data_IF_711728609670
#
_entry.id   IF_711728609670
#
_cell.length_a   1.000
_cell.length_b   1.000
_cell.length_c   1.000
_cell.angle_alpha   90.00
_cell.angle_beta   90.00
_cell.angle_gamma   90.00
#
_symmetry.space_group_name_H-M   'P 1'
#
loop_
_entity.id
_entity.type
_entity.pdbx_description
1 polymer ?
#
# COMPACT_ATOMS: atom_id res chain seq x y z
N UNK A 1 9.64 -26.02 -13.34
CA UNK A 1 8.60 -25.07 -12.77
C UNK A 1 8.94 -25.26 -11.44
N UNK A 2 9.15 -23.96 -10.47
CA UNK A 2 9.01 -24.01 -9.37
C UNK A 2 7.96 -24.63 -8.25
N UNK A 3 8.17 -25.93 -7.33
CA UNK A 3 6.93 -25.79 -6.80
C UNK A 3 6.54 -24.80 -5.93
N UNK A 4 5.62 -24.35 -5.83
CA UNK A 4 5.20 -23.58 -5.00
C UNK A 4 5.00 -23.73 -3.51
N UNK A 5 5.78 -23.12 -2.71
CA UNK A 5 6.05 -23.78 -0.72
C UNK A 5 4.68 -23.54 -0.10
N UNK A 6 3.88 -22.91 -0.61
CA UNK A 6 2.49 -22.19 0.03
C UNK A 6 1.30 -22.74 -1.06
N UNK A 7 0.73 -23.15 0.38
CA UNK A 7 -0.64 -23.96 -0.84
C UNK A 7 -1.81 -22.83 -1.24
N UNK A 8 -2.52 -22.71 -1.86
CA UNK A 8 -3.29 -21.50 -2.56
C UNK A 8 -4.12 -20.76 -0.71
N UNK A 9 -4.63 -21.49 -0.10
CA UNK A 9 -5.23 -20.62 0.96
C UNK A 9 -4.27 -20.38 1.77
N UNK A 10 -2.63 -21.12 2.15
CA UNK A 10 -1.72 -19.88 2.80
C UNK A 10 -1.62 -18.80 2.03
N UNK A 11 -1.57 -18.84 1.20
CA UNK A 11 -1.05 -17.37 0.47
C UNK A 11 -2.24 -16.46 0.49
N UNK A 12 -3.66 -16.78 0.51
CA UNK A 12 -4.63 -15.99 0.69
C UNK A 12 -4.32 -15.71 2.12
N UNK A 13 -4.32 -16.32 3.09
CA UNK A 13 -4.01 -15.98 4.25
C UNK A 13 -2.75 -15.13 4.64
N UNK A 14 -1.99 -15.30 3.79
CA UNK A 14 -0.88 -14.00 3.73
C UNK A 14 -1.05 -12.74 3.16
N UNK A 15 -2.01 -12.57 2.69
CA UNK A 15 -2.21 -11.64 1.95
C UNK A 15 -2.83 -10.72 2.55
N UNK A 16 -3.78 -11.29 3.36
CA UNK A 16 -4.74 -10.81 4.51
C UNK A 16 -3.48 -10.50 5.72
N UNK A 17 -2.80 -11.04 6.02
CA UNK A 17 -1.81 -10.42 6.66
C UNK A 17 -1.18 -9.42 6.56
N UNK A 18 -0.38 -9.44 5.41
CA UNK A 18 0.24 -8.44 4.00
C UNK A 18 -0.83 -7.00 4.63
N UNK A 19 -2.24 -7.23 4.55
CA UNK A 19 -3.04 -6.07 4.06
C UNK A 19 -3.06 -5.39 5.37
N UNK A 20 -3.18 -6.32 6.43
CA UNK A 20 -4.16 -5.70 7.97
C UNK A 20 -2.43 -4.78 8.33
N UNK A 21 -1.08 -5.51 8.22
CA UNK A 21 0.18 -4.86 8.89
C UNK A 21 0.71 -3.71 7.85
N UNK A 22 -0.23 -3.73 6.16
CA UNK A 22 0.56 -2.46 5.39
C UNK A 22 -0.60 -1.04 6.04
N UNK A 23 -1.21 -1.51 6.22
CA UNK A 23 -2.80 -0.78 6.81
C UNK A 23 -2.25 0.22 7.85
N UNK A 24 -1.78 -0.57 8.91
CA UNK A 24 -1.17 -0.09 10.20
C UNK A 24 0.43 0.26 9.78
N UNK A 25 1.39 -0.19 9.30
CA UNK A 25 2.52 0.16 9.29
C UNK A 25 2.74 1.53 7.93
N UNK A 26 1.46 1.63 6.98
CA UNK A 26 1.42 3.11 6.25
C UNK A 26 1.11 4.80 7.26
N UNK A 27 -0.02 3.59 8.51
CA UNK A 27 -0.37 4.64 9.32
C UNK A 27 0.83 5.41 10.26
N UNK A 28 1.59 4.44 10.82
CA UNK A 28 2.68 5.04 10.95
C UNK A 28 3.60 5.96 10.67
N UNK A 29 3.65 5.38 9.35
CA UNK A 29 4.65 6.26 8.25
C UNK A 29 4.25 7.18 8.22
N UNK A 30 3.00 7.89 8.26
CA UNK A 30 2.32 8.83 7.60
C UNK A 30 2.28 10.09 9.01
N UNK A 31 2.28 9.23 10.17
CA UNK A 31 2.37 10.19 11.38
C UNK A 31 3.99 10.34 11.47
N UNK A 32 4.85 9.82 11.13
CA UNK A 32 6.15 10.10 11.45
C UNK A 32 6.99 9.43 12.28
N UNK A 33 6.17 7.55 13.22
CA UNK A 33 6.15 7.24 13.90
C UNK A 33 6.98 5.67 13.86
N UNK A 34 7.34 6.01 12.14
CA UNK A 34 8.33 5.00 12.06
C UNK A 34 9.88 5.01 12.08
N UNK A 35 10.63 4.85 12.35
CA UNK A 35 12.43 4.56 12.28
C UNK A 35 12.68 4.95 10.77
N UNK A 36 13.76 4.70 10.25
CA UNK A 36 14.02 4.52 8.78
C UNK A 36 14.42 3.30 8.71
N UNK A 37 14.54 2.63 9.41
CA UNK A 37 14.63 0.86 9.20
C UNK A 37 13.28 0.24 9.26
N UNK A 38 12.21 0.72 10.31
CA UNK A 38 10.90 0.57 9.78
C UNK A 38 10.51 1.22 8.32
N UNK A 39 10.76 2.00 8.33
CA UNK A 39 9.96 2.73 6.87
C UNK A 39 10.83 1.54 5.35
N UNK A 40 11.95 1.18 5.58
CA UNK A 40 12.82 0.14 5.21
C UNK A 40 11.48 -0.78 5.09
N UNK A 41 11.62 -1.59 6.24
CA UNK A 41 10.46 -2.69 6.04
C UNK A 41 8.87 -2.54 5.74
N UNK A 42 8.10 -1.55 5.82
CA UNK A 42 6.89 -1.47 5.15
C UNK A 42 7.12 -1.28 3.93
N UNK A 43 8.27 -0.64 3.26
CA UNK A 43 8.50 -0.95 1.70
C UNK A 43 8.52 -2.39 1.19
N UNK A 44 9.65 -2.91 1.88
CA UNK A 44 9.53 -4.28 1.29
C UNK A 44 8.55 -5.22 1.61
N UNK A 45 7.69 -4.92 2.36
CA UNK A 45 6.21 -5.72 2.59
C UNK A 45 5.40 -4.89 1.21
N UNK A 46 5.60 -3.80 1.17
CA UNK A 46 4.67 -3.02 -0.30
C UNK A 46 4.85 -3.81 -1.51
N UNK A 47 6.24 -4.21 -1.68
CA UNK A 47 7.19 -4.69 -2.95
C UNK A 47 6.33 -5.97 -2.98
N UNK A 48 6.58 -6.85 -1.68
CA UNK A 48 5.98 -8.25 -2.10
C UNK A 48 4.56 -8.49 -2.20
N UNK A 49 3.80 -7.28 -1.52
CA UNK A 49 2.13 -7.33 -1.68
C UNK A 49 1.87 -6.77 -2.92
N UNK A 50 2.50 -6.19 -3.49
CA UNK A 50 2.59 -5.66 -5.45
C UNK A 50 2.82 -6.73 -6.00
N UNK A 51 3.96 -7.08 -6.06
CA UNK A 51 3.83 -9.17 -6.73
C UNK A 51 2.65 -10.09 -6.82
N UNK A 52 2.45 -10.18 -5.24
CA UNK A 52 1.00 -10.89 -5.37
C UNK A 52 -0.09 -10.45 -5.82
N UNK A 53 -0.12 -9.35 -5.91
CA UNK A 53 -1.58 -8.73 -6.43
C UNK A 53 -1.12 -9.14 -8.02
N UNK A 54 -0.41 -8.79 -8.72
CA UNK A 54 0.04 -9.52 -9.90
C UNK A 54 0.23 -11.11 -9.74
N UNK A 55 0.55 -11.48 -9.17
CA UNK A 55 1.01 -13.24 -9.41
C UNK A 55 -0.57 -13.42 -9.84
N UNK A 56 -1.61 -12.87 -8.80
CA UNK A 56 -3.25 -13.42 -8.69
C UNK A 56 -4.24 -12.40 -10.01
N UNK A 57 -3.27 -11.38 -10.36
CA UNK A 57 -4.67 -10.89 -11.35
C UNK A 57 -5.17 -9.81 -10.38
N UNK A 58 -4.90 -9.56 -9.16
CA UNK A 58 -6.14 -9.00 -8.17
C UNK A 58 -6.47 -7.32 -8.72
N UNK A 59 -5.69 -7.28 -9.35
CA UNK A 59 -5.29 -5.29 -9.60
C UNK A 59 -6.72 -4.63 -10.26
N UNK A 60 -7.50 -5.49 -10.81
CA UNK A 60 -8.66 -5.12 -11.28
C UNK A 60 -9.76 -4.79 -10.34
N UNK A 61 -9.76 -5.74 -9.07
CA UNK A 61 -10.44 -6.08 -8.29
C UNK A 61 -10.26 -5.42 -7.08
N UNK A 62 -9.19 -4.32 -6.90
CA UNK A 62 -8.93 -3.14 -5.49
C UNK A 62 -9.14 -1.89 -6.03
N UNK A 63 -10.04 -1.09 -5.23
CA UNK A 63 -9.95 0.14 -5.54
C UNK A 63 -8.81 0.97 -5.10
N UNK A 64 -8.64 2.18 -5.46
CA UNK A 64 -7.32 3.21 -5.29
C UNK A 64 -7.51 3.91 -3.82
N UNK A 65 -8.56 3.77 -3.39
CA UNK A 65 -8.54 4.08 -1.78
C UNK A 65 -7.93 2.87 -1.05
N UNK A 66 -8.42 1.51 -1.40
CA UNK A 66 -7.45 0.21 -0.67
C UNK A 66 -5.66 0.82 -1.19
N UNK A 67 -5.22 0.83 -2.58
CA UNK A 67 -4.13 1.43 -2.66
C UNK A 67 -3.33 2.16 -1.99
N UNK A 68 -4.22 2.92 -1.30
CA UNK A 68 -4.17 4.31 -1.22
C UNK A 68 -3.58 4.10 0.53
N UNK A 69 -4.57 3.13 1.24
CA UNK A 69 -4.82 2.79 2.39
C UNK A 69 -3.43 1.66 3.16
N UNK A 70 -3.02 0.99 1.73
CA UNK A 70 -1.88 0.66 1.86
C UNK A 70 -0.94 0.88 1.80
N UNK A 71 -0.74 2.17 1.05
CA UNK A 71 0.98 2.86 0.88
C UNK A 71 1.34 2.40 -0.70
N UNK A 72 0.32 1.95 -1.93
CA UNK A 72 0.95 1.09 -3.03
C UNK A 72 1.21 2.28 -3.57
N UNK A 73 1.36 2.98 -3.88
CA UNK A 73 0.53 4.59 -4.56
C UNK A 73 1.41 4.47 -6.22
N UNK A 74 2.03 3.22 -6.47
CA UNK A 74 2.66 2.92 -8.09
C UNK A 74 1.23 2.37 -8.73
N UNK A 75 -0.16 2.09 -8.03
CA UNK A 75 -1.12 1.48 -8.51
C UNK A 75 -2.38 2.41 -8.82
N UNK A 76 -2.14 3.60 -8.00
CA UNK A 76 -2.98 4.82 -8.11
C UNK A 76 -2.44 5.98 -9.43
N UNK A 77 -3.16 6.36 -10.53
CA UNK A 77 -3.09 7.18 -10.65
C UNK A 77 -3.40 8.94 -10.21
N UNK A 78 -2.11 9.47 -11.05
CA UNK A 78 -1.54 10.72 -10.08
C UNK A 78 -3.01 11.84 -9.94
N UNK A 79 -3.73 11.54 -10.87
CA UNK A 79 -4.83 12.93 -10.88
C UNK A 79 -5.47 12.37 -9.55
N UNK A 80 -5.80 10.62 -9.44
CA UNK A 80 -6.91 10.29 -8.56
C UNK A 80 -6.45 10.82 -7.30
N UNK A 81 -4.53 10.51 -7.20
CA UNK A 81 -3.65 11.07 -5.94
C UNK A 81 -3.73 12.33 -5.46
N UNK A 82 -3.83 13.12 -6.17
CA UNK A 82 -4.09 14.48 -6.60
C UNK A 82 -5.92 14.87 -5.70
N UNK A 83 -6.61 14.01 -6.41
CA UNK A 83 -8.27 14.44 -6.16
C UNK A 83 -8.35 13.61 -4.94
N UNK A 84 -7.94 12.93 -4.27
CA UNK A 84 -7.87 12.19 -2.68
C UNK A 84 -7.27 13.22 -1.48
N UNK A 85 -5.89 14.39 -2.02
CA UNK A 85 -5.17 15.27 -1.09
C UNK A 85 -6.29 16.60 -0.72
N UNK A 86 -7.40 16.81 -2.15
CA UNK A 86 -8.24 17.56 -1.72
C UNK A 86 -9.55 17.06 -1.27
N UNK A 87 -9.66 16.17 -0.94
CA UNK A 87 -11.39 15.72 -0.74
C UNK A 87 -11.37 15.82 0.81
N UNK A 88 -11.83 16.78 1.22
CA UNK A 88 -11.96 17.04 2.65
C UNK A 88 -13.15 16.07 3.86
N UNK A 89 -13.72 15.08 2.78
CA UNK A 89 -14.47 14.03 3.53
C UNK A 89 -14.31 13.11 4.19
N UNK A 90 -13.12 12.51 3.47
CA UNK A 90 -12.15 11.46 4.03
C UNK A 90 -10.82 11.89 4.62
N UNK A 91 -10.57 12.75 5.96
CA UNK A 91 -9.72 13.20 5.63
C UNK A 91 -8.02 11.80 6.29
N UNK A 92 -8.56 10.62 6.45
CA UNK A 92 -7.19 9.59 6.57
C UNK A 92 -7.05 9.80 5.43
N UNK A 93 -7.91 9.31 4.05
CA UNK A 93 -7.17 9.19 2.55
C UNK A 93 -6.32 10.41 1.85
N UNK A 94 -7.22 11.60 2.79
CA UNK A 94 -6.60 13.18 2.53
C UNK A 94 -5.55 13.32 3.14
N UNK A 95 -4.98 13.08 3.80
CA UNK A 95 -3.88 12.71 4.65
C UNK A 95 -2.39 12.08 4.30
N UNK A 96 -3.26 10.89 3.99
CA UNK A 96 -2.32 9.62 3.41
C UNK A 96 -1.44 10.09 1.88
N UNK A 97 -2.88 10.53 1.25
CA UNK A 97 -2.61 11.15 -0.46
C UNK A 97 -1.54 12.80 -0.42
N UNK A 98 -1.54 13.23 0.84
CA UNK A 98 -0.92 14.71 1.05
C UNK A 98 0.80 14.20 1.19
N UNK A 99 1.00 13.25 2.03
CA UNK A 99 2.06 12.69 2.88
C UNK A 99 3.13 12.07 1.54
N UNK A 100 1.99 11.10 0.63
CA UNK A 100 2.55 10.40 -0.62
C UNK A 100 2.86 11.55 -1.99
N UNK A 101 2.05 12.04 -2.17
CA UNK A 101 2.80 13.09 -2.67
C UNK A 101 3.64 14.16 -2.52
N UNK A 102 3.95 14.70 -1.35
CA UNK A 102 5.13 15.38 -0.81
C UNK A 102 6.16 14.82 -0.58
N UNK A 103 6.15 12.94 -0.55
CA UNK A 103 7.43 12.09 -0.93
C UNK A 103 7.69 11.86 -2.48
N UNK A 104 6.79 12.06 -3.34
CA UNK A 104 7.17 12.28 -4.75
C UNK A 104 7.97 12.99 -5.27
N UNK A 105 7.75 14.21 -4.60
CA UNK A 105 8.45 15.44 -5.30
C UNK A 105 9.53 15.71 -4.48
N UNK A 106 10.06 14.76 -3.45
CA UNK A 106 11.56 14.36 -2.75
C UNK A 106 12.59 13.56 -3.93
N UNK A 107 12.25 12.94 -4.57
CA UNK A 107 12.65 12.17 -5.30
C UNK A 107 13.20 12.63 -6.79
#
# INVERSE_FOLDING_TARGET
MGKDILTDDEQKILIGILYNYLTFGTTLEVFGELTIDGIKRVNSLRNIFSKLIEKFSLAENIDEDTYLTLGLVNFIHKASLEKFSRNDKNKHLQNRAKYFLSKKDKK
#
